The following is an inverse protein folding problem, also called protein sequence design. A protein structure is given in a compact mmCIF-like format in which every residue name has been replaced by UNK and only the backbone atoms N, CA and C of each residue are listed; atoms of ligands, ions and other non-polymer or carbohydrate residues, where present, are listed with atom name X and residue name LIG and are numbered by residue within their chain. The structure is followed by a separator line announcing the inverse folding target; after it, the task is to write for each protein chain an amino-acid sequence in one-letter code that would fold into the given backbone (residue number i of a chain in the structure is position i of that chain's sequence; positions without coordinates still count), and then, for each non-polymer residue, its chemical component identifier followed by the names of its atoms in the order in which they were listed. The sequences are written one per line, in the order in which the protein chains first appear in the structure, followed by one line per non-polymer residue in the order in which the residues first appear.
data_IF_610715555596
#
_entry.id   IF_610715555596
#
_cell.length_a   1.000
_cell.length_b   1.000
_cell.length_c   1.000
_cell.angle_alpha   90.00
_cell.angle_beta   90.00
_cell.angle_gamma   90.00
#
_symmetry.space_group_name_H-M   'P 1'
#
loop_
_entity.id
_entity.type
_entity.pdbx_description
1 polymer ?
#
# COMPACT_ATOMS: atom_id res chain seq x y z
N UNK A 1 -15.33 3.26 -2.61
CA UNK A 1 -15.07 2.75 -3.59
C UNK A 1 -13.30 2.40 -3.54
N UNK A 2 -13.10 1.46 -3.64
CA UNK A 2 -11.47 1.26 -3.88
C UNK A 2 -11.11 1.27 -5.64
N UNK A 3 -9.88 1.30 -5.92
CA UNK A 3 -9.35 1.53 -7.23
C UNK A 3 -9.12 -0.05 -7.67
N UNK A 4 -8.83 -1.39 -6.84
CA UNK A 4 -8.34 -2.23 -6.97
C UNK A 4 -6.77 -2.67 -7.49
N UNK A 5 -6.40 -1.94 -8.34
CA UNK A 5 -4.79 -1.58 -8.92
C UNK A 5 -4.34 -0.16 -8.14
N UNK A 6 -4.72 0.42 -7.45
CA UNK A 6 -3.90 1.57 -6.67
C UNK A 6 -2.18 1.24 -6.65
N UNK A 7 -1.44 2.19 -7.81
CA UNK A 7 -0.19 2.38 -7.52
C UNK A 7 0.32 3.96 -8.39
N UNK A 8 1.82 3.63 -8.31
CA UNK A 8 2.36 4.62 -9.11
C UNK A 8 2.21 4.75 -10.40
N UNK A 9 2.20 3.33 -11.25
CA UNK A 9 1.98 3.56 -12.49
C UNK A 9 0.41 4.22 -12.83
N UNK A 10 -0.28 3.91 -12.03
CA UNK A 10 -1.77 4.69 -12.14
C UNK A 10 -1.99 6.00 -11.33
N UNK A 11 -1.57 6.69 -11.63
CA UNK A 11 -1.16 8.16 -10.89
C UNK A 11 -0.58 9.05 -11.93
N UNK A 12 -1.12 10.09 -12.30
CA UNK A 12 -0.78 11.26 -13.17
C UNK A 12 -0.59 12.54 -12.38
N UNK A 13 0.83 12.98 -12.35
CA UNK A 13 0.96 14.20 -12.18
C UNK A 13 1.68 14.70 -12.92
N UNK A 14 1.23 16.48 -12.76
CA UNK A 14 1.76 17.65 -13.75
C UNK A 14 3.13 17.79 -13.63
N UNK A 15 4.05 17.97 -14.93
CA UNK A 15 5.42 17.81 -15.08
C UNK A 15 6.27 19.01 -13.95
N UNK A 16 5.52 19.65 -14.26
CA UNK A 16 6.27 21.41 -13.60
C UNK A 16 5.69 21.44 -12.37
N UNK A 17 4.53 21.23 -11.55
CA UNK A 17 4.27 21.32 -10.32
C UNK A 17 4.25 20.35 -9.43
N UNK A 18 4.12 19.04 -9.99
CA UNK A 18 4.14 17.30 -9.26
C UNK A 18 2.52 17.48 -8.79
N UNK A 19 1.49 18.25 -8.90
CA UNK A 19 0.20 18.19 -8.56
C UNK A 19 -0.26 17.05 -9.27
N UNK A 20 -0.92 16.13 -8.57
CA UNK A 20 -1.58 15.04 -8.49
C UNK A 20 -3.06 15.78 -9.85
N UNK A 21 -2.96 15.28 -10.83
CA UNK A 21 -3.80 15.45 -12.21
C UNK A 21 -4.72 14.58 -12.51
N UNK A 22 -4.58 13.06 -11.63
CA UNK A 22 -5.68 12.07 -12.36
C UNK A 22 -5.21 10.90 -11.55
N UNK A 23 -6.37 9.88 -11.57
CA UNK A 23 -5.78 8.70 -11.35
C UNK A 23 -6.47 7.65 -12.82
N UNK A 24 -5.89 7.01 -13.53
CA UNK A 24 -6.41 6.26 -14.42
C UNK A 24 -6.52 4.35 -13.85
N UNK A 25 -6.79 3.53 -14.58
CA UNK A 25 -7.27 2.36 -14.87
C UNK A 25 -8.56 2.16 -13.67
N UNK A 26 -9.18 2.31 -13.78
CA UNK A 26 -10.39 2.10 -12.95
C UNK A 26 -11.38 0.72 -12.96
N UNK A 27 -10.59 -0.30 -13.77
CA UNK A 27 -11.47 -1.51 -14.49
C UNK A 27 -11.56 -2.24 -13.30
N UNK A 28 -11.01 -2.35 -12.19
CA UNK A 28 -10.87 -3.08 -10.92
C UNK A 28 -11.28 -2.55 -9.86
N UNK A 29 -11.93 -1.28 -9.86
CA UNK A 29 -12.42 -0.92 -9.06
C UNK A 29 -14.10 -1.38 -8.44
N UNK A 30 -13.60 -1.98 -6.96
CA UNK A 30 -14.71 -2.43 -5.78
C UNK A 30 -15.18 -1.34 -4.71
N UNK A 31 -16.23 -1.89 -4.08
CA UNK A 31 -16.72 -1.34 -2.40
C UNK A 31 -16.17 -2.35 -1.25
N UNK A 32 -15.08 -1.58 -1.07
CA UNK A 32 -14.70 -2.59 0.49
C UNK A 32 -13.86 -1.51 1.44
N UNK A 33 -13.71 -2.61 2.51
CA UNK A 33 -13.07 -1.28 3.40
C UNK A 33 -11.83 0.08 3.09
N UNK A 34 -12.39 0.83 3.75
CA UNK A 34 -11.26 2.18 3.38
C UNK A 34 -10.34 1.50 3.63
N UNK A 35 -8.96 2.05 3.07
CA UNK A 35 -7.77 1.67 3.47
C UNK A 35 -6.87 0.58 3.52
N UNK A 36 -7.71 -0.51 2.46
CA UNK A 36 -7.02 -1.79 2.12
C UNK A 36 -5.82 -1.45 0.67
N UNK A 37 -6.29 -0.29 -0.11
CA UNK A 37 -5.31 0.35 -1.24
C UNK A 37 -4.23 0.99 -0.76
N UNK A 38 -4.18 2.06 0.47
CA UNK A 38 -3.20 2.51 0.81
C UNK A 38 -1.64 1.73 0.84
N UNK A 39 -1.55 0.73 0.95
CA UNK A 39 -0.12 -0.01 0.94
C UNK A 39 0.42 0.09 -0.55
N UNK A 40 -0.30 0.49 -1.42
CA UNK A 40 0.11 0.90 -2.76
C UNK A 40 1.06 2.22 -2.79
N UNK A 41 0.84 3.04 -1.81
CA UNK A 41 1.92 4.29 -1.46
C UNK A 41 2.89 3.73 -1.09
N UNK A 42 3.57 3.20 -0.44
CA UNK A 42 4.68 2.64 0.03
C UNK A 42 6.00 2.49 -1.21
N UNK A 43 5.37 2.21 -2.31
CA UNK A 43 6.31 2.80 -3.92
C UNK A 43 6.93 3.77 -3.82
N UNK A 44 6.25 4.78 -3.23
CA UNK A 44 6.66 5.98 -3.53
C UNK A 44 7.73 6.83 -2.13
N UNK A 45 7.81 6.02 -1.08
CA UNK A 45 8.64 6.34 -0.08
C UNK A 45 9.52 5.25 0.14
N UNK A 46 9.75 4.81 -0.57
CA UNK A 46 10.40 3.18 -0.56
C UNK A 46 10.67 2.72 -1.90
N UNK A 47 11.66 1.27 -1.71
CA UNK A 47 12.22 0.57 -2.97
C UNK A 47 12.60 -0.47 -2.71
N UNK A 48 12.20 -1.52 -2.98
CA UNK A 48 12.28 -2.94 -2.74
C UNK A 48 13.93 -3.19 -3.78
N UNK A 49 14.56 -4.26 -2.95
CA UNK A 49 16.12 -4.48 -3.39
C UNK A 49 15.59 -6.41 -3.34
N UNK A 50 16.00 -7.12 -4.22
CA UNK A 50 15.84 -8.29 -4.11
C UNK A 50 16.99 -8.98 -2.78
N UNK A 51 17.91 -8.89 -2.70
CA UNK A 51 18.87 -8.60 -1.88
C UNK A 51 18.80 -8.28 -0.22
N UNK A 52 18.38 -7.19 0.06
CA UNK A 52 18.05 -6.52 0.77
C UNK A 52 16.39 -6.26 1.49
N UNK A 53 15.77 -6.25 0.38
CA UNK A 53 14.28 -6.56 1.04
C UNK A 53 13.61 -4.50 0.70
N UNK A 54 12.82 -4.21 1.48
CA UNK A 54 12.35 -3.13 1.57
C UNK A 54 13.17 -1.90 2.13
N UNK A 55 13.21 -1.03 1.72
CA UNK A 55 14.19 0.30 1.83
C UNK A 55 13.44 1.75 2.11
N UNK A 56 13.73 2.03 3.32
CA UNK A 56 12.51 3.97 3.53
C UNK A 56 13.89 4.77 2.25
N UNK A 57 12.88 5.81 1.97
CA UNK A 57 13.63 6.87 1.59
C UNK A 57 14.23 7.71 2.59
N UNK A 58 15.30 8.18 2.10
CA UNK A 58 15.49 9.53 3.69
C UNK A 58 14.24 10.45 4.21
N UNK A 59 13.55 10.92 3.33
CA UNK A 59 12.65 11.54 3.87
C UNK A 59 11.47 10.91 4.21
N UNK A 60 11.76 9.62 4.37
CA UNK A 60 10.19 8.77 4.50
C UNK A 60 9.41 9.36 5.93
N UNK A 61 9.78 9.45 7.02
CA UNK A 61 8.92 9.69 7.96
C UNK A 61 8.36 11.30 7.69
N UNK A 62 9.00 12.11 7.08
CA UNK A 62 8.30 13.72 6.91
C UNK A 62 7.30 13.40 5.79
N UNK A 63 7.58 11.90 5.15
CA UNK A 63 6.10 11.76 3.89
C UNK A 63 5.07 11.37 5.14
N UNK A 64 5.38 10.90 5.66
CA UNK A 64 4.55 9.54 6.51
C UNK A 64 3.77 10.59 6.73
N UNK A 65 4.30 11.79 7.69
CA UNK A 65 3.79 12.35 8.76
C UNK A 65 2.58 13.60 7.86
N UNK A 66 3.64 14.40 6.59
CA UNK A 66 2.79 14.88 5.74
C UNK A 66 1.30 13.90 5.31
N UNK A 67 1.51 13.24 4.91
CA UNK A 67 0.29 11.82 3.99
C UNK A 67 -0.69 11.72 5.36
N UNK A 68 -0.60 12.02 6.43
CA UNK A 68 -1.58 11.27 7.81
C UNK A 68 -1.91 12.56 8.13
N UNK A 69 -1.16 13.33 8.49
CA UNK A 69 -1.84 14.73 8.89
C UNK A 69 -2.34 15.56 7.77
N UNK A 70 -2.82 15.26 6.68
CA UNK A 70 -3.40 15.35 5.39
C UNK A 70 -4.50 15.19 5.31
N UNK A 71 -4.35 13.88 5.24
CA UNK A 71 -5.46 12.97 5.07
C UNK A 71 -5.95 13.47 6.24
N UNK A 72 -5.81 13.31 7.82
CA UNK A 72 -7.17 13.72 8.55
C UNK A 72 -7.53 14.88 8.55
N UNK A 73 -6.84 15.76 7.83
CA UNK A 73 -7.51 17.01 7.67
C UNK A 73 -8.59 17.19 6.74
N UNK A 74 -8.61 16.70 5.46
CA UNK A 74 -9.33 16.42 4.21
C UNK A 74 -10.47 15.45 4.62
N UNK A 75 -10.54 14.80 5.50
CA UNK A 75 -11.59 13.93 6.09
C UNK A 75 -12.54 14.50 6.73
N UNK A 76 -11.75 14.88 7.62
CA UNK A 76 -12.35 15.87 8.81
C UNK A 76 -13.01 14.97 9.92
N UNK A 77 -12.74 15.31 11.17
CA UNK A 77 -13.77 14.22 11.82
C UNK A 77 -13.19 12.81 12.93
N UNK A 78 -12.54 12.35 11.93
CA UNK A 78 -11.92 11.09 12.10
C UNK A 78 -10.85 11.11 13.51
N UNK A 79 -11.96 9.82 14.00
CA UNK A 79 -11.17 9.19 15.41
C UNK A 79 -10.20 8.62 15.63
N UNK A 80 -9.38 8.76 16.50
CA UNK A 80 -8.64 7.60 16.62
C UNK A 80 -8.34 5.94 16.34
N UNK A 81 -9.40 5.88 16.82
CA UNK A 81 -10.11 4.45 16.47
C UNK A 81 -10.62 4.45 15.21
N UNK A 82 -10.92 4.97 14.24
CA UNK A 82 -11.09 5.09 12.83
C UNK A 82 -9.82 5.10 12.25
N UNK A 83 -8.72 6.15 12.47
CA UNK A 83 -7.17 5.93 12.10
C UNK A 83 -6.82 4.82 12.42
N UNK A 84 -6.75 4.08 13.16
CA UNK A 84 -6.24 3.06 13.73
C UNK A 84 -6.58 1.80 12.97
N UNK A 85 -8.00 1.93 12.78
CA UNK A 85 -8.98 1.19 11.45
C UNK A 85 -8.31 0.84 10.26
N UNK A 86 -7.96 2.40 9.98
CA UNK A 86 -7.67 2.13 8.36
C UNK A 86 -5.93 1.93 8.23
N UNK A 87 -5.60 2.27 9.45
CA UNK A 87 -4.08 1.72 9.43
C UNK A 87 -3.93 0.08 9.02
N UNK A 88 -4.96 -0.53 10.33
CA UNK A 88 -4.91 -1.92 10.21
C UNK A 88 -5.31 -2.55 8.65
N UNK A 89 -6.26 -1.71 7.79
CA UNK A 89 -7.22 -2.20 6.81
C UNK A 89 -5.45 -1.81 5.66
N UNK A 90 -5.12 -1.15 5.76
CA UNK A 90 -3.93 -1.07 5.01
C UNK A 90 -2.58 -2.29 5.21
N UNK A 91 -2.73 -2.82 6.23
CA UNK A 91 -1.68 -3.70 6.71
C UNK A 91 -2.45 -5.09 5.79
N UNK A 92 -3.86 -5.11 6.49
CA UNK A 92 -4.53 -6.58 5.54
C UNK A 92 -4.46 -6.45 4.03
N UNK A 93 -4.59 -5.16 3.38
CA UNK A 93 -4.06 -4.63 1.82
C UNK A 93 -3.07 -5.36 1.50
N UNK A 94 -1.84 -5.36 2.41
CA UNK A 94 -0.60 -6.22 1.75
C UNK A 94 -1.23 -7.68 1.70
N UNK A 95 -1.33 -8.21 3.26
CA UNK A 95 -1.54 -9.69 2.98
C UNK A 95 -3.03 -9.85 2.09
N UNK A 96 -3.62 -9.51 1.05
CA UNK A 96 -4.67 -9.68 0.02
C UNK A 96 -3.49 -9.57 -1.04
N UNK A 97 -2.90 -8.60 -0.85
CA UNK A 97 -2.27 -8.42 -2.77
C UNK A 97 -0.80 -9.04 -2.46
N UNK A 98 -0.10 -9.87 -1.80
CA UNK A 98 0.78 -10.13 -1.61
C UNK A 98 0.94 -11.55 -0.70
N UNK A 99 -0.12 -12.22 0.01
CA UNK A 99 -0.32 -13.26 0.58
C UNK A 99 -0.84 -14.41 -0.38
N UNK A 100 -1.26 -13.94 -1.53
CA UNK A 100 -1.93 -14.64 -2.58
C UNK A 100 -1.52 -14.41 -3.73
N UNK A 101 -1.43 -15.94 -4.78
CA UNK A 101 -1.06 -16.18 -6.26
C UNK A 101 -1.75 -15.11 -6.87
N UNK A 102 -2.91 -14.20 -6.93
CA UNK A 102 -3.84 -13.73 -7.65
C UNK A 102 -4.15 -12.54 -6.97
N UNK A 103 -4.92 -11.28 -7.35
CA UNK A 103 -5.53 -10.21 -7.02
C UNK A 103 -6.97 -9.50 -7.29
N UNK A 104 -6.68 -10.28 -9.00
CA UNK A 104 -7.83 -9.34 -10.00
C UNK A 104 -8.38 -10.34 -10.38
N UNK A 105 -9.69 -9.88 -10.56
CA UNK A 105 -11.17 -10.85 -11.56
C UNK A 105 -10.45 -11.26 -12.23
N UNK A 106 -9.41 -10.91 -13.39
CA UNK A 106 -9.26 -12.10 -14.31
C UNK A 106 -8.29 -12.72 -14.63
N UNK A 107 -7.49 -12.76 -12.96
CA UNK A 107 -6.24 -13.85 -12.59
C UNK A 107 -6.86 -15.08 -12.63
N UNK A 108 -6.24 -16.16 -12.56
CA UNK A 108 -6.83 -17.44 -11.37
C UNK A 108 -7.03 -17.05 -10.36
N UNK A 109 -7.92 -18.51 -9.54
CA UNK A 109 -8.58 -18.14 -8.36
C UNK A 109 -7.20 -17.96 -7.27
N UNK A 110 -7.62 -17.02 -6.52
CA UNK A 110 -6.72 -16.43 -5.17
C UNK A 110 -6.20 -18.17 -4.86
N UNK A 111 -4.60 -18.91 -4.54
CA UNK A 111 -4.30 -19.43 -3.34
C UNK A 111 -3.07 -19.19 -3.31
N UNK A 112 -2.67 -19.46 -1.35
CA UNK A 112 -2.03 -18.46 -1.44
C UNK A 112 -0.54 -18.84 -1.25
N UNK A 113 0.40 -17.95 -1.03
CA UNK A 113 1.65 -17.89 -1.68
C UNK A 113 2.34 -19.41 -1.27
N UNK A 114 3.80 -19.89 -2.24
CA UNK A 114 4.31 -20.75 -1.67
C UNK A 114 6.34 -20.76 -1.90
N UNK A 115 6.61 -21.21 -1.51
CA UNK A 115 8.30 -21.07 -1.40
C UNK A 115 8.99 -21.11 -3.21
N UNK A 116 7.77 -21.24 -3.59
CA UNK A 116 8.40 -20.98 -5.20
C UNK A 116 8.87 -19.61 -5.41
N UNK A 117 9.53 -18.92 -6.55
CA UNK A 117 10.29 -17.83 -6.67
C UNK A 117 8.80 -16.45 -6.64
N UNK A 118 7.71 -17.01 -7.12
CA UNK A 118 6.74 -15.70 -6.77
C UNK A 118 6.52 -15.60 -5.32
N UNK A 119 6.44 -16.57 -4.60
CA UNK A 119 6.04 -16.71 -3.04
C UNK A 119 7.16 -15.93 -1.89
N UNK A 120 8.76 -16.38 -2.55
CA UNK A 120 9.63 -15.46 -2.14
C UNK A 120 9.85 -14.15 -2.54
N UNK A 121 9.39 -13.97 -3.35
CA UNK A 121 9.36 -12.22 -4.15
C UNK A 121 8.39 -11.34 -2.84
N UNK A 122 6.93 -12.11 -3.03
CA UNK A 122 6.03 -11.93 -2.02
C UNK A 122 5.75 -11.49 -0.73
N UNK A 123 6.75 -12.33 -0.76
CA UNK A 123 7.37 -12.44 0.79
C UNK A 123 8.28 -11.13 1.30
N UNK A 124 9.34 -11.04 0.45
CA UNK A 124 9.99 -9.99 0.62
C UNK A 124 8.90 -8.19 0.94
N UNK A 125 7.66 -8.52 0.54
CA UNK A 125 7.05 -7.54 0.69
C UNK A 125 6.07 -7.47 2.27
N UNK A 126 5.87 -8.66 2.51
CA UNK A 126 5.16 -9.17 3.60
C UNK A 126 6.13 -8.98 5.03
N UNK A 127 7.09 -9.89 4.43
CA UNK A 127 8.34 -9.09 5.89
C UNK A 127 8.43 -8.00 5.82
N UNK A 128 8.72 -7.15 4.94
CA UNK A 128 8.98 -5.91 4.96
C UNK A 128 7.94 -4.69 5.61
N UNK A 129 6.72 -5.31 5.54
CA UNK A 129 5.70 -4.05 6.29
C UNK A 129 5.12 -4.84 6.93
N UNK A 130 5.24 -5.91 7.60
CA UNK A 130 4.50 -6.85 8.83
C UNK A 130 5.50 -6.94 9.84
N UNK A 131 6.64 -7.16 9.68
CA UNK A 131 7.57 -7.84 10.54
C UNK A 131 8.63 -6.86 10.85
N UNK A 132 9.54 -6.80 9.87
CA UNK A 132 10.54 -6.00 9.64
C UNK A 132 10.76 -4.70 10.78
N UNK A 133 11.36 -4.38 12.08
CA UNK A 133 11.43 -3.04 12.58
C UNK A 133 11.69 -2.02 11.87
N UNK A 134 12.38 -2.49 10.66
CA UNK A 134 12.48 -0.82 10.09
C UNK A 134 11.66 -0.21 9.03
N UNK A 135 11.02 -1.28 8.32
CA UNK A 135 10.14 -0.79 7.24
C UNK A 135 9.17 -1.13 7.53
N UNK A 136 8.40 -2.15 8.81
CA UNK A 136 6.93 -2.41 9.02
C UNK A 136 6.12 -1.13 9.38
N UNK A 137 4.76 -1.16 8.76
CA UNK A 137 3.77 -0.41 8.93
C UNK A 137 3.93 0.23 10.31
N UNK A 138 3.42 1.38 10.73
CA UNK A 138 3.07 1.84 11.85
C UNK A 138 1.60 1.36 12.41
N UNK A 139 1.25 1.45 13.46
CA UNK A 139 -0.38 1.25 13.74
C UNK A 139 -0.21 -0.68 14.25
N UNK A 140 0.66 -0.93 13.12
CA UNK A 140 1.06 -2.83 14.25
C UNK A 140 1.23 -2.60 15.71
N UNK A 141 0.99 -3.37 16.57
CA UNK A 141 1.30 -3.39 17.85
C UNK A 141 2.30 -4.76 17.55
#
# INVERSE_FOLDING_TARGET
LLHGDFGSCNIMVDEGTCHLVGVIDWAEAEVCPFGLSLHSLQSLTGKLRLRDGWTRFEDYDTLQNVFWERFKQEVGGLSDDQLRTIKLARALGVLLSRGFTSRLANEPEPAPIGGDERGRYNMMSLDGFLVNPQTKFDGLK
#
